data_IF_469942576379
#
_entry.id   IF_469942576379
#
_cell.length_a   1.000
_cell.length_b   1.000
_cell.length_c   1.000
_cell.angle_alpha   90.00
_cell.angle_beta   90.00
_cell.angle_gamma   90.00
#
_symmetry.space_group_name_H-M   'P 1'
#
loop_
_entity.id
_entity.type
_entity.pdbx_description
1 polymer ?
#
# COMPACT_ATOMS: atom_id res chain seq x y z
N UNK A 1 18.63 -8.28 15.39
CA UNK A 1 17.16 -8.30 15.24
C UNK A 1 17.42 -8.37 13.68
N UNK A 2 16.54 -10.04 13.60
CA UNK A 2 15.99 -10.08 11.79
C UNK A 2 14.82 -9.52 11.36
N UNK A 3 14.79 -9.11 9.85
CA UNK A 3 14.03 -8.58 9.48
C UNK A 3 12.26 -9.00 10.12
N UNK A 4 12.21 -10.35 9.79
CA UNK A 4 10.73 -11.15 10.77
C UNK A 4 11.04 -10.48 12.06
N UNK A 5 11.50 -10.36 13.05
CA UNK A 5 11.52 -10.26 14.30
C UNK A 5 11.39 -8.54 14.25
N UNK A 6 12.13 -7.67 13.83
CA UNK A 6 11.41 -5.71 13.58
C UNK A 6 10.12 -6.32 12.92
N UNK A 7 9.54 -7.29 12.30
CA UNK A 7 8.12 -7.51 11.69
C UNK A 7 7.28 -7.09 12.92
N UNK A 8 7.47 -8.86 13.68
CA UNK A 8 6.45 -8.80 14.56
C UNK A 8 6.60 -7.54 14.97
N UNK A 9 7.69 -7.16 15.96
CA UNK A 9 7.53 -5.92 16.80
C UNK A 9 6.89 -4.87 16.11
N UNK A 10 6.72 -4.26 15.27
CA UNK A 10 6.48 -3.23 14.42
C UNK A 10 4.52 -3.45 14.74
N UNK A 11 4.24 -4.54 14.28
CA UNK A 11 3.04 -5.16 14.13
C UNK A 11 1.68 -5.12 15.12
N UNK A 12 3.01 -5.50 16.32
CA UNK A 12 2.66 -5.79 17.71
C UNK A 12 2.50 -4.26 18.95
N UNK A 13 3.64 -3.17 18.35
CA UNK A 13 3.75 -2.12 18.90
C UNK A 13 2.87 -1.22 18.50
N UNK A 14 2.36 -1.18 16.62
CA UNK A 14 1.38 -0.18 16.15
C UNK A 14 0.10 -0.69 16.28
N UNK A 15 -0.14 -2.34 16.94
CA UNK A 15 -1.59 -2.66 17.08
C UNK A 15 -2.07 -2.83 15.91
N UNK A 16 -1.97 -3.14 14.55
CA UNK A 16 -1.94 -3.45 13.21
C UNK A 16 -3.34 -4.45 13.28
N UNK A 17 -3.59 -5.58 14.21
CA UNK A 17 -3.93 -6.32 14.05
C UNK A 17 -5.42 -6.46 14.95
N UNK A 18 -5.28 -6.01 16.20
CA UNK A 18 -5.96 -5.92 17.16
C UNK A 18 -7.90 -6.15 16.83
N UNK A 19 -8.18 -5.32 15.53
CA UNK A 19 -9.54 -5.26 15.64
C UNK A 19 -9.81 -6.48 14.14
N UNK A 20 -8.81 -6.98 13.82
CA UNK A 20 -9.09 -7.46 12.29
C UNK A 20 -8.63 -8.68 12.86
N UNK A 21 -9.56 -10.11 12.43
CA UNK A 21 -9.35 -11.36 12.39
C UNK A 21 -9.09 -11.69 10.93
N UNK A 22 -9.88 -11.14 10.15
CA UNK A 22 -10.19 -12.21 8.50
C UNK A 22 -9.65 -11.08 8.09
N UNK A 23 -8.24 -11.44 7.39
CA UNK A 23 -7.38 -10.43 6.52
C UNK A 23 -7.21 -11.22 5.41
N UNK A 24 -7.41 -10.35 4.52
CA UNK A 24 -6.86 -10.45 3.09
C UNK A 24 -5.59 -9.78 2.37
N UNK A 25 -4.59 -10.48 2.06
CA UNK A 25 -3.58 -10.64 1.67
C UNK A 25 -3.35 -10.11 -0.21
N UNK A 26 -2.91 -8.68 -0.64
CA UNK A 26 -3.02 -8.74 -1.77
C UNK A 26 -1.68 -9.34 -2.15
N UNK A 27 -1.62 -10.40 -2.74
CA UNK A 27 -0.40 -11.13 -3.40
C UNK A 27 -0.11 -10.98 -5.38
N UNK A 28 0.83 -10.26 -5.40
CA UNK A 28 1.63 -10.08 -7.25
C UNK A 28 1.93 -11.43 -7.30
N UNK A 29 2.88 -12.10 -6.15
CA UNK A 29 3.37 -13.36 -6.48
C UNK A 29 5.18 -12.30 -6.68
N UNK A 30 5.24 -11.25 -6.33
CA UNK A 30 6.79 -10.74 -6.70
C UNK A 30 7.06 -10.46 -5.15
N UNK A 31 8.70 -10.85 -4.98
CA UNK A 31 9.41 -10.97 -3.72
C UNK A 31 8.81 -9.59 -2.96
N UNK A 32 8.37 -8.63 -2.98
CA UNK A 32 7.20 -7.78 -1.73
C UNK A 32 6.47 -8.83 -1.22
N UNK A 33 5.36 -9.30 -2.32
CA UNK A 33 4.39 -9.84 -1.49
C UNK A 33 4.35 -10.64 -1.14
N UNK A 34 5.45 -11.93 -1.50
CA UNK A 34 5.75 -13.02 -1.21
C UNK A 34 5.97 -12.79 0.24
N UNK A 35 7.06 -11.88 0.52
CA UNK A 35 7.88 -11.52 1.89
C UNK A 35 6.74 -11.59 3.11
N UNK A 36 5.95 -10.08 2.25
CA UNK A 36 4.31 -9.86 2.99
C UNK A 36 3.63 -10.93 3.39
N UNK A 37 3.29 -11.90 2.40
CA UNK A 37 2.83 -12.92 3.07
C UNK A 37 3.38 -14.32 3.73
N UNK A 38 4.56 -14.65 3.43
CA UNK A 38 5.20 -15.01 4.25
C UNK A 38 5.38 -15.31 5.71
N UNK A 39 5.83 -13.40 5.95
CA UNK A 39 5.65 -13.22 7.59
C UNK A 39 4.30 -13.46 8.12
N UNK A 40 3.70 -12.66 7.74
CA UNK A 40 2.13 -13.65 7.83
C UNK A 40 1.60 -14.76 8.09
N UNK A 41 1.62 -15.24 7.53
CA UNK A 41 1.47 -16.82 7.51
C UNK A 41 2.32 -17.46 8.61
N UNK A 42 3.49 -17.32 8.72
CA UNK A 42 4.53 -17.41 10.16
C UNK A 42 3.62 -17.28 11.45
N UNK A 43 3.39 -15.98 11.11
CA UNK A 43 2.85 -14.73 12.00
C UNK A 43 1.26 -15.13 12.77
N UNK A 44 0.42 -15.69 11.97
CA UNK A 44 -0.83 -16.11 11.92
C UNK A 44 -1.56 -16.44 12.90
N UNK A 45 -0.49 -17.77 14.23
CA UNK A 45 -1.41 -17.91 14.87
C UNK A 45 -1.20 -17.03 16.29
N UNK A 46 0.34 -16.53 16.16
CA UNK A 46 0.68 -15.06 17.43
C UNK A 46 -0.17 -13.82 17.53
N UNK A 47 -0.65 -13.61 15.90
CA UNK A 47 -1.72 -12.45 15.91
C UNK A 47 -3.24 -12.41 15.68
N UNK A 48 -3.45 -13.97 16.04
CA UNK A 48 -5.10 -14.29 15.92
C UNK A 48 -5.41 -14.10 14.31
N UNK A 49 -5.02 -14.09 13.89
CA UNK A 49 -5.45 -13.61 12.22
C UNK A 49 -5.93 -14.86 11.10
N UNK A 50 -6.38 -15.05 10.23
CA UNK A 50 -6.78 -16.24 9.33
C UNK A 50 -6.83 -15.04 8.30
N UNK A 51 -5.73 -15.82 7.72
CA UNK A 51 -5.52 -15.23 6.31
C UNK A 51 -6.42 -15.67 4.63
N UNK A 52 -6.48 -14.94 3.83
CA UNK A 52 -7.00 -15.12 2.83
C UNK A 52 -5.92 -14.47 2.11
N UNK A 53 -6.51 -14.85 0.59
CA UNK A 53 -5.13 -13.82 -0.45
C UNK A 53 -6.02 -13.83 -1.80
N UNK A 54 -5.09 -12.15 -2.13
CA UNK A 54 -6.27 -12.02 -3.61
C UNK A 54 -5.35 -11.21 -4.55
N UNK A 55 -5.48 -12.16 -5.69
CA UNK A 55 -4.50 -12.20 -7.11
C UNK A 55 -5.19 -11.18 -8.41
N UNK A 56 -4.48 -10.51 -9.08
CA UNK A 56 -4.53 -10.21 -9.97
C UNK A 56 -4.10 -10.28 -11.18
N UNK A 57 -4.34 -11.44 -12.04
CA UNK A 57 -3.44 -11.58 -13.42
C UNK A 57 -4.11 -10.44 -14.46
N UNK A 58 -2.79 -9.38 -14.22
CA UNK A 58 -2.80 -8.17 -15.16
C UNK A 58 -3.01 -8.61 -16.72
N UNK A 59 -2.80 -10.23 -17.33
CA UNK A 59 -3.02 -10.95 -18.90
C UNK A 59 -1.72 -9.87 -19.76
N UNK A 60 -0.91 -9.48 -19.03
CA UNK A 60 0.49 -9.08 -19.79
C UNK A 60 1.39 -9.69 -20.55
N UNK A 61 1.85 -10.83 -19.63
CA UNK A 61 2.80 -11.73 -20.18
C UNK A 61 2.18 -13.25 -20.10
N UNK A 62 2.74 -13.96 -21.28
CA UNK A 62 2.33 -15.57 -21.57
C UNK A 62 3.23 -15.87 -20.30
N UNK A 63 3.05 -16.02 -19.56
CA UNK A 63 3.60 -16.87 -18.30
C UNK A 63 2.49 -16.34 -17.01
N UNK A 64 1.77 -15.51 -17.27
CA UNK A 64 0.86 -14.81 -15.81
C UNK A 64 0.01 -15.80 -16.00
N UNK A 65 -0.50 -16.62 -16.60
CA UNK A 65 -1.22 -17.99 -16.40
C UNK A 65 -0.58 -18.96 -15.60
N UNK A 66 0.62 -19.55 -15.64
CA UNK A 66 1.46 -20.48 -15.36
C UNK A 66 1.86 -19.83 -13.99
N UNK A 67 1.94 -18.29 -13.55
CA UNK A 67 1.84 -17.87 -12.11
C UNK A 67 0.91 -18.19 -11.56
N UNK A 68 -0.28 -17.02 -11.98
CA UNK A 68 -1.66 -17.59 -10.99
C UNK A 68 -2.09 -19.10 -10.62
N UNK A 69 -1.71 -20.03 -11.39
CA UNK A 69 -1.90 -21.26 -11.25
C UNK A 69 -0.68 -21.98 -10.30
N UNK A 70 0.48 -21.36 -9.93
CA UNK A 70 1.46 -22.39 -9.40
C UNK A 70 0.78 -21.52 -7.65
N UNK A 71 0.38 -20.00 -8.16
CA UNK A 71 0.26 -19.27 -6.73
C UNK A 71 -1.57 -20.34 -6.14
N UNK A 72 -2.11 -20.47 -6.82
CA UNK A 72 -3.39 -21.23 -6.35
C UNK A 72 -3.23 -22.65 -5.88
N UNK A 73 -2.11 -23.53 -6.40
CA UNK A 73 -1.60 -24.43 -5.61
C UNK A 73 -0.82 -24.21 -4.62
N UNK A 74 -0.01 -23.57 -4.23
CA UNK A 74 0.42 -23.58 -2.91
C UNK A 74 -0.78 -22.91 -1.91
N UNK A 75 -1.24 -21.94 -2.51
CA UNK A 75 -2.32 -20.93 -1.03
C UNK A 75 -3.25 -22.70 -0.55
N UNK A 76 -3.55 -23.68 -1.90
CA UNK A 76 -4.80 -24.94 -1.58
C UNK A 76 -3.71 -25.65 -0.81
N UNK A 77 -2.35 -25.65 -0.95
CA UNK A 77 -1.45 -27.07 0.03
C UNK A 77 -1.48 -25.93 1.88
N UNK A 78 -1.27 -24.99 1.39
CA UNK A 78 -1.36 -24.03 2.70
C UNK A 78 -2.66 -24.05 3.39
N UNK A 79 -3.90 -24.27 2.79
CA UNK A 79 -5.34 -24.56 3.26
C UNK A 79 -5.67 -22.63 2.82
N UNK A 80 -5.32 -21.92 2.70
CA UNK A 80 -5.81 -20.33 2.21
C UNK A 80 -6.51 -20.58 1.13
N UNK A 81 -7.43 -19.68 1.37
CA UNK A 81 -8.59 -19.43 0.36
C UNK A 81 -7.76 -18.40 -0.11
N UNK A 82 -8.25 -18.31 -1.53
CA UNK A 82 -7.32 -17.96 -3.02
C UNK A 82 -8.46 -17.45 -3.99
N UNK A 83 -8.47 -16.17 -4.07
CA UNK A 83 -9.40 -15.22 -5.11
C UNK A 83 -8.74 -15.06 -5.95
N UNK A 84 -8.90 -15.43 -7.23
CA UNK A 84 -8.27 -14.54 -8.82
C UNK A 84 -9.24 -13.54 -9.12
N UNK A 85 -9.01 -12.75 -10.29
CA UNK A 85 -9.46 -11.78 -11.19
C UNK A 85 -8.48 -11.47 -11.90
N UNK A 86 -9.01 -11.28 -13.65
CA UNK A 86 -7.90 -10.71 -14.70
C UNK A 86 -8.45 -9.65 -15.26
N UNK A 87 -7.53 -8.69 -15.25
CA UNK A 87 -7.84 -7.33 -15.80
C UNK A 87 -7.60 -7.42 -17.35
N UNK A 88 -8.74 -7.18 -17.78
CA UNK A 88 -8.87 -7.38 -19.59
C UNK A 88 -9.50 -5.86 -19.71
N UNK A 89 -8.49 -5.28 -20.94
CA UNK A 89 -8.42 -3.47 -21.33
C UNK A 89 -7.58 -2.73 -21.47
N UNK A 90 -7.58 -1.48 -21.92
CA UNK A 90 -6.37 -0.94 -22.28
C UNK A 90 -5.51 -0.31 -21.04
N UNK A 91 -4.63 -0.95 -21.00
CA UNK A 91 -4.08 -0.80 -19.41
C UNK A 91 -3.51 0.97 -19.07
N UNK A 92 -4.28 1.30 -18.76
CA UNK A 92 -3.87 2.69 -17.87
C UNK A 92 -3.81 2.58 -16.41
N UNK A 93 -2.47 2.82 -15.91
CA UNK A 93 -2.07 2.99 -14.60
C UNK A 93 -3.32 3.03 -13.44
N UNK A 94 -3.85 3.86 -13.53
CA UNK A 94 -5.04 4.56 -12.95
C UNK A 94 -6.40 4.00 -12.90
N UNK A 95 -6.99 3.00 -14.24
CA UNK A 95 -7.57 2.25 -14.33
C UNK A 95 -7.60 0.56 -13.95
N UNK A 96 -6.17 0.29 -13.35
CA UNK A 96 -5.71 -1.01 -12.98
C UNK A 96 -5.69 -0.66 -11.69
N UNK A 97 -5.28 0.31 -10.87
CA UNK A 97 -5.58 0.56 -10.05
C UNK A 97 -7.10 0.91 -9.36
N UNK A 98 -8.00 1.35 -9.86
CA UNK A 98 -9.43 0.87 -9.66
C UNK A 98 -9.87 -0.32 -9.59
N UNK A 99 -9.51 -1.02 -10.89
CA UNK A 99 -10.08 -2.11 -11.09
C UNK A 99 -9.37 -2.98 -9.84
N UNK A 100 -8.23 -2.94 -9.31
CA UNK A 100 -7.88 -3.87 -8.25
C UNK A 100 -8.39 -3.23 -6.86
N UNK A 101 -8.54 -2.19 -6.44
CA UNK A 101 -9.23 -1.77 -5.18
C UNK A 101 -10.95 -1.97 -5.16
N UNK A 102 -11.82 -2.01 -6.11
CA UNK A 102 -13.01 -2.67 -6.65
C UNK A 102 -12.87 -4.07 -6.46
N UNK A 103 -12.12 -4.49 -6.65
CA UNK A 103 -12.03 -6.36 -6.44
C UNK A 103 -11.95 -6.57 -5.12
N UNK A 104 -10.79 -6.14 -4.70
CA UNK A 104 -10.37 -6.30 -2.87
C UNK A 104 -11.85 -6.08 -2.26
N UNK A 105 -12.24 -5.00 -2.45
CA UNK A 105 -13.57 -4.49 -1.72
C UNK A 105 -15.27 -5.52 -1.76
N UNK A 106 -14.96 -5.96 -3.47
CA UNK A 106 -15.83 -7.02 -3.30
C UNK A 106 -15.91 -8.20 -2.50
N UNK A 107 -14.36 -8.84 -2.66
CA UNK A 107 -13.93 -9.64 -1.91
C UNK A 107 -14.25 -9.80 -0.36
N UNK A 108 -13.53 -8.48 0.43
CA UNK A 108 -13.37 -8.14 1.58
C UNK A 108 -15.17 -8.17 1.48
N UNK A 109 -16.24 -7.61 1.03
CA UNK A 109 -17.60 -7.65 1.74
C UNK A 109 -18.44 -8.96 1.50
N UNK A 110 -17.97 -9.61 0.76
CA UNK A 110 -18.65 -10.73 0.09
C UNK A 110 -18.19 -12.06 1.33
N UNK A 111 -16.67 -11.89 1.68
CA UNK A 111 -16.17 -13.00 2.34
C UNK A 111 -15.90 -12.51 4.23
N UNK A 112 -16.47 -11.27 4.18
CA UNK A 112 -16.70 -10.75 5.64
C UNK A 112 -15.19 -10.48 6.27
N UNK A 113 -14.24 -9.82 5.19
CA UNK A 113 -12.65 -9.68 5.76
C UNK A 113 -12.66 -8.00 6.29
N UNK A 114 -12.08 -8.18 6.96
CA UNK A 114 -11.92 -6.35 8.07
C UNK A 114 -10.84 -5.74 7.42
N UNK A 115 -9.67 -6.09 6.68
CA UNK A 115 -8.65 -5.92 7.01
C UNK A 115 -8.33 -6.54 5.83
N UNK A 116 -7.39 -5.35 4.76
CA UNK A 116 -6.86 -5.48 3.58
C UNK A 116 -5.16 -4.90 3.47
N UNK A 117 -4.20 -6.22 3.39
CA UNK A 117 -2.86 -5.44 3.15
C UNK A 117 -2.44 -5.75 2.12
N UNK A 118 -1.23 -5.14 2.02
CA UNK A 118 -0.43 -4.89 1.04
C UNK A 118 1.05 -4.50 1.53
N UNK A 119 1.84 -5.25 0.27
CA UNK A 119 3.19 -5.29 0.67
C UNK A 119 4.01 -3.97 0.12
N UNK A 120 3.28 -2.98 0.03
CA UNK A 120 3.93 -1.08 -0.14
C UNK A 120 5.33 -0.97 1.15
N UNK A 121 6.45 -0.31 0.73
CA UNK A 121 7.40 -0.50 1.69
C UNK A 121 8.12 0.79 1.16
N UNK A 122 9.59 1.64 2.09
CA UNK A 122 9.85 2.36 2.41
C UNK A 122 10.03 3.24 0.83
N UNK A 123 10.50 1.90 -0.25
CA UNK A 123 11.00 2.84 -1.38
C UNK A 123 9.41 3.48 -2.18
N UNK A 124 8.62 2.58 -1.78
CA UNK A 124 7.38 3.13 -2.72
C UNK A 124 7.05 4.42 -1.87
N UNK A 125 7.14 4.94 -0.69
CA UNK A 125 6.67 6.21 0.13
C UNK A 125 7.72 7.47 -0.69
N UNK A 126 9.03 7.01 -1.11
CA UNK A 126 9.98 7.78 -2.16
C UNK A 126 9.53 7.96 -3.41
N UNK A 127 9.64 6.48 -4.32
CA UNK A 127 8.48 6.76 -5.26
C UNK A 127 7.46 7.56 -5.67
N UNK A 128 6.48 7.67 -5.03
CA UNK A 128 5.06 8.34 -5.12
C UNK A 128 5.49 9.76 -4.42
N UNK A 129 6.30 10.17 -3.92
CA UNK A 129 6.09 11.49 -2.88
C UNK A 129 6.74 12.07 -4.80
N UNK A 130 7.95 11.47 -5.31
CA UNK A 130 8.79 12.19 -6.85
C UNK A 130 7.09 12.75 -7.75
N UNK A 131 6.89 11.10 -7.95
CA UNK A 131 5.93 10.95 -9.12
C UNK A 131 4.58 12.05 -8.75
N UNK A 132 4.26 12.45 -7.21
CA UNK A 132 3.21 13.39 -7.51
C UNK A 132 4.12 14.45 -7.17
N UNK A 133 5.45 15.18 -7.19
CA UNK A 133 6.00 16.50 -7.33
C UNK A 133 6.14 16.53 -8.62
N UNK A 134 6.53 15.40 -9.88
CA UNK A 134 6.49 15.63 -11.25
C UNK A 134 5.09 16.16 -11.76
N UNK A 135 3.94 15.39 -11.17
CA UNK A 135 2.26 15.84 -11.95
C UNK A 135 2.67 17.37 -11.23
N UNK A 136 2.96 17.67 -10.41
CA UNK A 136 2.44 19.02 -9.54
C UNK A 136 1.44 19.13 -8.80
N UNK A 137 1.61 18.29 -7.96
CA UNK A 137 0.70 17.59 -6.57
C UNK A 137 0.44 18.84 -5.71
N UNK A 138 -0.19 19.35 -5.24
CA UNK A 138 -0.59 20.38 -4.36
C UNK A 138 -0.19 19.86 -2.55
N UNK A 139 -0.09 20.24 -1.90
CA UNK A 139 0.71 19.87 -0.64
C UNK A 139 0.24 18.92 0.18
N UNK A 140 -1.45 19.21 0.10
CA UNK A 140 -2.50 17.93 0.84
C UNK A 140 -2.38 16.46 -0.04
N UNK A 141 -1.65 16.70 -1.47
CA UNK A 141 -1.41 15.32 -1.95
C UNK A 141 -0.35 14.66 -1.54
N UNK A 142 0.72 15.45 -0.89
CA UNK A 142 2.55 14.82 -0.41
C UNK A 142 2.07 14.09 0.62
N UNK A 143 1.17 14.23 1.44
CA UNK A 143 1.22 13.06 2.08
C UNK A 143 1.47 11.71 1.89
N UNK A 144 1.96 11.18 2.39
CA UNK A 144 2.80 9.93 2.25
C UNK A 144 1.63 8.50 2.34
N UNK A 145 1.64 7.36 1.86
CA UNK A 145 1.23 6.29 2.18
C UNK A 145 0.72 6.28 3.93
N UNK A 146 -0.24 6.14 4.23
CA UNK A 146 -0.02 5.48 5.58
C UNK A 146 -0.18 4.23 5.62
N UNK A 147 -0.04 3.79 7.34
CA UNK A 147 0.38 2.31 7.61
C UNK A 147 -1.15 1.24 7.84
N UNK A 148 -1.73 2.49 8.13
CA UNK A 148 -3.19 2.02 8.26
C UNK A 148 -4.28 3.13 7.82
N UNK A 149 -5.21 2.74 7.32
CA UNK A 149 -6.32 4.24 6.34
C UNK A 149 -7.28 3.00 6.70
N UNK A 150 -8.53 4.35 6.43
CA UNK A 150 -9.87 3.57 6.23
C UNK A 150 -9.99 3.30 4.93
N UNK A 151 -10.86 2.06 4.49
CA UNK A 151 -11.23 1.30 3.19
C UNK A 151 -12.48 1.04 3.06
N UNK A 152 -12.80 0.91 1.60
CA UNK A 152 -13.90 1.10 1.00
C UNK A 152 -14.78 2.20 1.41
N UNK A 153 -16.37 2.02 1.06
CA UNK A 153 -17.20 2.34 1.12
C UNK A 153 -18.22 2.01 2.06
N UNK A 154 -19.22 2.64 2.98
CA UNK A 154 -20.12 1.92 4.02
C UNK A 154 -19.88 1.63 5.50
N UNK A 155 -20.98 1.35 6.00
CA UNK A 155 -20.90 0.98 7.60
C UNK A 155 -20.18 0.51 8.38
N UNK A 156 -19.47 -0.24 7.78
CA UNK A 156 -18.18 -1.42 8.01
C UNK A 156 -16.92 -1.00 8.16
N UNK A 157 -16.57 -0.71 9.10
CA UNK A 157 -14.71 -0.07 9.22
C UNK A 157 -14.20 -1.17 8.52
N UNK A 158 -13.34 -1.26 7.27
CA UNK A 158 -12.38 -1.64 6.56
C UNK A 158 -10.85 -1.01 6.50
N UNK A 159 -10.29 -1.80 7.09
CA UNK A 159 -8.63 -1.01 7.00
C UNK A 159 -8.31 -1.59 5.64
N UNK A 160 -7.23 -0.88 5.23
CA UNK A 160 -5.97 -1.34 4.21
C UNK A 160 -4.67 -0.99 5.43
N UNK A 161 -3.87 -2.00 5.68
CA UNK A 161 -2.68 -1.89 6.19
C UNK A 161 -1.57 -1.87 5.34
N UNK A 162 -0.41 -1.49 5.82
CA UNK A 162 0.95 -1.67 4.80
C UNK A 162 1.51 -1.85 6.38
N UNK A 163 2.04 -3.19 6.32
CA UNK A 163 3.16 -3.22 7.65
C UNK A 163 4.67 -3.01 7.54
N UNK A 164 4.86 -3.15 6.06
CA UNK A 164 6.10 -3.08 5.69
C UNK A 164 7.03 -1.14 5.01
N UNK A 165 6.08 -0.38 5.70
CA UNK A 165 6.28 1.10 5.10
C UNK A 165 7.21 1.48 5.59
N UNK A 166 7.76 1.21 6.77
CA UNK A 166 9.05 0.96 7.51
C UNK A 166 10.56 -0.12 6.87
N UNK A 167 10.37 -0.55 6.27
CA UNK A 167 11.72 -1.70 6.10
C UNK A 167 11.87 -1.50 4.14
N UNK A 168 13.34 -1.69 3.83
CA UNK A 168 13.54 -1.47 2.85
C UNK A 168 13.57 -2.34 1.98
N UNK A 169 13.34 -2.20 0.44
CA UNK A 169 13.12 -4.02 -0.34
C UNK A 169 14.58 -4.38 0.42
N UNK A 170 15.87 -4.38 0.22
CA UNK A 170 17.06 -5.07 0.43
C UNK A 170 16.87 -6.23 2.09
N UNK A 171 15.19 -5.86 2.62
CA UNK A 171 15.27 -6.55 4.08
C UNK A 171 14.65 -7.52 3.53
N UNK A 172 13.96 -8.14 2.61
CA UNK A 172 12.71 -8.61 1.83
C UNK A 172 13.48 -10.11 1.88
N UNK A 173 12.87 -11.56 2.42
CA UNK A 173 14.03 -12.55 1.99
C UNK A 173 12.81 -13.75 1.48
N UNK A 174 11.72 -13.57 0.96
CA UNK A 174 11.20 -14.28 0.65
C UNK A 174 11.94 -15.29 -1.10
N UNK A 175 12.09 -16.70 -0.94
CA UNK A 175 13.16 -17.69 -1.81
C UNK A 175 12.45 -17.80 -3.19
N UNK A 176 10.84 -18.02 -2.45
CA UNK A 176 9.82 -18.36 -3.90
C UNK A 176 8.95 -17.13 -4.39
N UNK A 177 9.42 -16.41 -5.48
CA UNK A 177 8.91 -15.52 -6.04
C UNK A 177 8.88 -15.19 -7.68
N UNK A 178 8.26 -14.75 -8.63
CA UNK A 178 8.07 -14.04 -10.05
C UNK A 178 8.74 -12.89 -9.97
N UNK A 179 9.98 -12.79 -10.68
CA UNK A 179 10.82 -11.83 -11.47
C UNK A 179 9.78 -11.12 -12.15
N UNK A 180 9.20 -9.95 -12.45
CA UNK A 180 9.04 -9.22 -13.42
C UNK A 180 9.65 -8.45 -14.21
N UNK A 181 10.05 -8.57 -15.14
CA UNK A 181 11.05 -8.52 -16.51
C UNK A 181 9.93 -6.74 -17.00
N UNK A 182 9.12 -6.66 -16.86
CA UNK A 182 8.75 -4.97 -17.27
C UNK A 182 9.06 -4.15 -16.18
N UNK A 183 9.57 -4.34 -14.65
CA UNK A 183 9.99 -3.80 -14.07
C UNK A 183 11.68 -2.84 -14.56
N UNK A 184 12.34 -3.60 -15.27
CA UNK A 184 13.47 -2.73 -16.01
C UNK A 184 13.07 -2.12 -17.20
N UNK A 185 11.65 -1.65 -17.46
CA UNK A 185 11.54 -1.06 -18.57
C UNK A 185 11.12 0.48 -17.97
N UNK A 186 11.46 1.43 -19.19
CA UNK A 186 11.34 2.55 -18.67
C UNK A 186 9.86 3.15 -19.34
N UNK A 187 9.36 2.65 -19.77
CA UNK A 187 8.17 3.17 -20.21
C UNK A 187 7.29 4.07 -19.50
N UNK A 188 7.19 3.31 -18.32
CA UNK A 188 6.12 4.49 -17.44
C UNK A 188 7.22 4.94 -16.54
N UNK A 189 6.40 6.50 -16.22
CA UNK A 189 7.01 7.02 -15.00
C UNK A 189 7.29 6.62 -13.81
N UNK A 190 6.77 5.79 -13.11
CA UNK A 190 7.32 4.86 -12.03
C UNK A 190 8.38 4.62 -12.22
N UNK A 191 8.43 3.41 -13.38
CA UNK A 191 9.69 3.09 -13.42
C UNK A 191 10.95 4.12 -13.92
N UNK A 192 10.70 4.70 -14.79
CA UNK A 192 11.65 5.84 -14.77
C UNK A 192 12.23 6.53 -13.56
N UNK A 193 11.08 6.85 -12.32
CA UNK A 193 11.83 7.29 -10.72
C UNK A 193 12.52 6.07 -10.60
N UNK A 194 12.04 4.96 -9.97
CA UNK A 194 13.09 4.02 -9.71
C UNK A 194 14.47 3.68 -10.22
N UNK A 195 14.36 3.49 -11.96
CA UNK A 195 15.53 3.07 -12.29
C UNK A 195 16.22 4.12 -12.96
N UNK A 196 16.27 5.60 -12.73
CA UNK A 196 16.75 6.68 -13.32
C UNK A 196 16.94 8.19 -12.36
N UNK A 197 15.88 8.35 -12.04
CA UNK A 197 16.03 9.37 -10.96
C UNK A 197 15.68 9.48 -9.65
N UNK A 198 15.60 8.32 -9.01
CA UNK A 198 16.01 8.34 -7.88
C UNK A 198 17.45 7.84 -7.62
N UNK A 199 18.53 6.84 -8.36
CA UNK A 199 19.52 6.44 -8.61
C UNK A 199 20.29 8.10 -8.97
N UNK A 200 19.98 9.13 -9.80
CA UNK A 200 20.42 10.51 -10.29
C UNK A 200 20.75 11.02 -8.47
N UNK A 201 19.50 11.24 -8.03
CA UNK A 201 19.25 12.13 -7.08
C UNK A 201 20.21 11.32 -5.58
N UNK A 202 20.48 10.06 -5.67
CA UNK A 202 20.71 9.33 -4.12
C UNK A 202 22.70 9.73 -4.50
N UNK A 203 23.07 9.52 -6.05
CA UNK A 203 24.47 10.05 -6.13
C UNK A 203 24.74 11.14 -5.45
N UNK A 204 24.02 12.30 -5.77
CA UNK A 204 24.24 13.68 -5.79
C UNK A 204 24.29 13.30 -4.02
N UNK A 205 23.35 12.89 -3.15
CA UNK A 205 22.86 13.05 -1.80
C UNK A 205 22.63 11.61 -1.36
N UNK A 206 23.64 10.76 -0.57
CA UNK A 206 23.17 9.09 -0.29
C UNK A 206 21.94 9.27 0.55
N UNK A 207 21.42 10.07 1.52
CA UNK A 207 20.34 10.30 2.35
C UNK A 207 19.18 10.83 1.65
N UNK A 208 19.23 10.93 0.25
CA UNK A 208 17.90 11.53 -0.38
C UNK A 208 16.70 10.66 -0.01
N UNK A 209 16.23 9.42 -0.36
CA UNK A 209 14.97 8.94 -0.13
C UNK A 209 14.44 9.21 1.45
N UNK A 210 15.71 8.90 2.15
CA UNK A 210 15.20 9.39 3.63
C UNK A 210 14.99 10.35 4.16
N UNK A 211 15.55 11.55 3.52
CA UNK A 211 14.77 13.07 3.40
C UNK A 211 13.89 13.08 3.15
N UNK A 212 13.46 12.82 1.51
CA UNK A 212 12.27 12.31 1.49
C UNK A 212 10.94 11.53 2.19
N UNK A 213 11.22 10.93 3.06
CA UNK A 213 10.26 10.16 3.52
C UNK A 213 10.29 11.28 5.02
N UNK A 214 11.42 11.31 5.36
CA UNK A 214 10.95 12.47 6.48
C UNK A 214 9.76 14.12 6.55
N UNK A 215 10.15 14.55 5.16
CA UNK A 215 9.63 15.39 4.50
C UNK A 215 8.05 15.31 4.10
N UNK A 216 7.86 13.94 3.80
CA UNK A 216 6.46 13.19 3.62
C UNK A 216 5.76 13.33 5.19
N UNK A 217 6.38 12.55 5.67
CA UNK A 217 5.99 13.05 7.51
C UNK A 217 5.72 14.20 8.67
N UNK A 218 6.56 14.95 8.26
CA UNK A 218 6.41 16.92 8.73
C UNK A 218 5.31 17.27 8.28
N UNK A 219 5.07 16.92 6.55
CA UNK A 219 3.83 17.45 5.83
C UNK A 219 2.45 16.57 6.64
N UNK A 220 2.55 15.74 6.74
CA UNK A 220 0.98 14.69 7.35
C UNK A 220 0.96 15.70 8.36
N UNK A 221 1.95 15.28 9.49
CA UNK A 221 2.18 16.30 11.34
C UNK A 221 1.51 17.36 10.82
N UNK A 222 2.27 18.64 10.09
CA UNK A 222 1.21 19.86 10.06
C UNK A 222 0.06 19.62 9.74
N UNK A 223 -0.05 18.48 8.42
CA UNK A 223 -1.39 18.90 8.28
C UNK A 223 -2.70 18.55 8.85
N UNK A 224 -1.99 17.56 9.82
CA UNK A 224 -2.76 16.99 11.39
C UNK A 224 -2.84 18.62 12.19
N UNK A 225 -2.28 19.11 12.24
CA UNK A 225 -2.49 20.35 13.19
C UNK A 225 -3.20 21.45 12.35
N UNK A 226 -3.55 21.89 11.22
CA UNK A 226 -3.87 22.58 10.90
C UNK A 226 -5.73 21.65 11.18
N UNK A 227 -5.59 20.73 10.57
CA UNK A 227 -7.22 20.06 10.21
C UNK A 227 -7.52 20.19 11.78
N UNK A 228 -6.77 19.88 12.90
CA UNK A 228 -7.17 19.59 14.34
C UNK A 228 -7.77 21.92 14.45
N UNK A 229 -6.75 22.21 14.38
CA UNK A 229 -6.91 23.60 14.39
C UNK A 229 -8.23 24.31 13.80
N UNK A 230 -8.69 24.04 12.87
CA UNK A 230 -9.35 24.36 11.73
C UNK A 230 -10.71 24.10 12.75
N UNK A 231 -11.29 22.40 12.93
CA UNK A 231 -12.17 21.76 13.63
C UNK A 231 -12.38 22.12 15.15
N UNK A 232 -11.35 22.64 15.52
CA UNK A 232 -11.48 23.62 16.76
C UNK A 232 -12.21 25.16 16.91
N UNK A 233 -12.09 25.77 15.93
CA UNK A 233 -11.60 26.67 15.40
C UNK A 233 -13.65 26.82 15.45
N UNK A 234 -13.88 26.00 14.22
CA UNK A 234 -15.26 26.05 13.50
C UNK A 234 -16.11 25.83 14.97
N UNK A 235 -15.84 24.43 15.56
CA UNK A 235 -17.11 24.61 16.88
C UNK A 235 -16.89 25.62 17.51
N UNK A 236 -15.77 26.18 18.01
CA UNK A 236 -15.86 27.62 19.06
C UNK A 236 -16.72 28.71 18.19
N UNK A 237 -16.54 28.48 17.20
CA UNK A 237 -17.24 29.99 16.38
C UNK A 237 -19.08 29.23 15.79
N UNK A 238 -19.33 28.32 15.68
CA UNK A 238 -20.34 27.57 15.14
C UNK A 238 -20.37 27.13 13.61
N UNK A 239 -19.22 27.75 13.11
CA UNK A 239 -19.13 27.48 11.71
C UNK A 239 -19.38 26.40 11.40
N UNK A 240 -20.28 26.14 9.70
CA UNK A 240 -19.91 24.84 9.15
C UNK A 240 -18.65 24.72 8.24
N UNK A 241 -18.27 23.18 8.88
CA UNK A 241 -17.04 23.11 8.37
C UNK A 241 -16.98 23.12 6.79
N UNK A 242 -17.85 22.35 6.29
CA UNK A 242 -18.20 22.36 4.58
C UNK A 242 -18.14 24.09 3.79
N UNK A 243 -18.79 24.45 4.82
CA UNK A 243 -19.15 26.22 3.71
C UNK A 243 -17.56 26.49 4.32
N UNK A 244 -16.72 26.70 5.17
CA UNK A 244 -15.37 27.29 5.83
C UNK A 244 -14.21 26.61 4.43
N UNK A 245 -14.29 25.11 4.26
CA UNK A 245 -13.85 24.66 3.15
C UNK A 245 -13.97 25.24 1.77
N UNK A 246 -15.19 25.64 1.15
CA UNK A 246 -15.56 26.14 -0.08
C UNK A 246 -15.06 27.34 0.07
N UNK A 247 -15.20 28.77 0.82
CA UNK A 247 -14.59 29.58 1.25
C UNK A 247 -13.41 29.51 1.17
N UNK A 248 -12.54 28.92 1.26
CA UNK A 248 -10.94 29.18 1.17
C UNK A 248 -10.70 28.38 0.02
N UNK A 249 -11.39 27.80 -0.68
CA UNK A 249 -11.07 27.31 -1.92
C UNK A 249 -11.52 27.86 -3.33
N UNK A 250 -12.33 29.23 -2.91
CA UNK A 250 -12.64 29.97 -3.60
C UNK A 250 -11.85 31.34 -3.30
N UNK A 251 -10.94 31.35 -2.37
CA UNK A 251 -9.81 32.27 -2.31
C UNK A 251 -8.68 31.70 -2.86
N UNK A 252 -8.32 30.73 -4.05
CA UNK A 252 -7.32 30.39 -4.72
C UNK A 252 -7.61 30.13 -6.00
#
# INVERSE_FOLDING_TARGET
MTPYEKFINIVDKEHYFDQHQEVLVALSGGLDSMTLFNWLYQAKELLNISLSVAHINHKQRAVSDHEEKVLQEKMADLGISFYSTHYVGSFSEEKARHFRYDFFERIMTEHHLTALVTAHHKDDLTENFLIRQIRGSRLRHLIGMQAVQAFGEGSQSKSLIRPLLTFEKSEFDATEYFEDASNAENDYLRNRVRNLYLPAFEKENPRFSENLAGLSDEIQKAMAIVAYSARAYAAAEKIDLIEFSREIENLQ
#
